data_IF_703777286323
#
_entry.id   IF_703777286323
#
_cell.length_a   1.000
_cell.length_b   1.000
_cell.length_c   1.000
_cell.angle_alpha   90.00
_cell.angle_beta   90.00
_cell.angle_gamma   90.00
#
_symmetry.space_group_name_H-M   'P 1'
#
loop_
_entity.id
_entity.type
_entity.pdbx_description
1 polymer ?
#
# COMPACT_ATOMS: atom_id res chain seq x y z
N UNK A 1 -15.10 45.23 -59.88
CA UNK A 1 -14.65 43.63 -60.40
C UNK A 1 -14.68 42.63 -59.79
N UNK A 2 -15.62 41.47 -59.51
CA UNK A 2 -15.36 40.49 -59.65
C UNK A 2 -16.13 39.75 -57.56
N UNK A 3 -16.41 38.82 -57.26
CA UNK A 3 -17.50 38.65 -57.72
C UNK A 3 -18.28 37.79 -56.27
N UNK A 4 -19.16 37.52 -56.45
CA UNK A 4 -20.47 36.67 -55.70
C UNK A 4 -19.80 35.32 -55.08
N UNK A 5 -20.10 34.81 -53.80
CA UNK A 5 -20.84 33.91 -53.58
C UNK A 5 -21.45 33.98 -52.19
N UNK A 6 -22.99 33.41 -52.31
CA UNK A 6 -23.99 32.80 -51.26
C UNK A 6 -23.72 31.82 -51.21
N UNK A 7 -23.41 31.08 -49.82
CA UNK A 7 -24.04 29.48 -49.34
C UNK A 7 -25.06 29.76 -48.50
N UNK A 8 -26.59 29.05 -48.94
CA UNK A 8 -27.36 29.05 -47.80
C UNK A 8 -27.70 27.41 -47.50
N UNK A 9 -28.00 27.68 -45.90
CA UNK A 9 -28.61 26.60 -45.06
C UNK A 9 -28.60 25.00 -45.15
N UNK A 10 -28.44 24.86 -43.96
CA UNK A 10 -28.22 23.46 -42.74
C UNK A 10 -28.87 23.15 -41.79
N UNK A 11 -29.87 23.36 -41.35
CA UNK A 11 -30.55 23.42 -40.86
C UNK A 11 -30.20 22.28 -39.55
N UNK A 12 -30.41 22.24 -38.30
CA UNK A 12 -29.78 21.33 -37.17
C UNK A 12 -30.43 21.54 -35.92
N UNK A 13 -31.03 21.95 -35.44
CA UNK A 13 -31.75 21.91 -34.07
C UNK A 13 -31.45 21.05 -33.39
N UNK A 14 -30.18 20.01 -32.26
CA UNK A 14 -30.12 19.46 -32.17
C UNK A 14 -30.36 19.73 -30.17
N UNK A 15 -31.29 19.82 -30.01
CA UNK A 15 -31.86 19.95 -28.36
C UNK A 15 -31.12 18.60 -27.62
N UNK A 16 -29.78 18.94 -27.11
CA UNK A 16 -29.61 17.77 -25.94
C UNK A 16 -29.98 18.04 -24.67
N UNK A 17 -31.08 18.12 -23.53
CA UNK A 17 -30.76 17.97 -22.35
C UNK A 17 -30.04 18.53 -21.45
N UNK A 18 -31.04 19.26 -20.80
CA UNK A 18 -30.68 20.04 -19.35
C UNK A 18 -30.23 19.14 -18.68
N UNK A 19 -28.35 19.02 -18.07
CA UNK A 19 -27.68 17.98 -17.32
C UNK A 19 -28.61 18.57 -16.03
N UNK A 20 -29.73 17.64 -15.27
CA UNK A 20 -29.90 18.11 -13.30
C UNK A 20 -28.14 18.17 -13.16
N UNK A 21 -28.17 19.13 -12.23
CA UNK A 21 -27.89 19.24 -11.10
C UNK A 21 -28.17 18.36 -10.12
N UNK A 22 -27.79 17.00 -10.10
CA UNK A 22 -27.89 16.22 -8.89
C UNK A 22 -27.19 16.72 -7.52
N UNK A 23 -27.52 17.55 -6.75
CA UNK A 23 -26.88 17.62 -5.22
C UNK A 23 -26.95 16.59 -4.69
N UNK A 24 -25.78 16.10 -3.99
CA UNK A 24 -25.52 14.82 -3.51
C UNK A 24 -25.51 15.97 -2.23
N UNK A 25 -26.48 16.16 -1.07
CA UNK A 25 -25.89 16.11 0.22
C UNK A 25 -25.98 15.63 0.92
N UNK A 26 -24.37 14.91 1.12
CA UNK A 26 -24.01 13.54 1.70
C UNK A 26 -24.40 14.20 3.41
N UNK A 27 -25.27 13.83 3.78
CA UNK A 27 -25.72 13.55 5.83
C UNK A 27 -24.28 13.07 6.27
N UNK A 28 -23.60 13.67 7.07
CA UNK A 28 -22.73 13.46 7.55
C UNK A 28 -23.33 12.20 8.93
N UNK A 29 -23.31 11.09 8.80
CA UNK A 29 -23.92 10.22 9.93
C UNK A 29 -22.77 10.20 10.77
N UNK A 30 -23.07 10.77 11.97
CA UNK A 30 -22.02 10.83 13.06
C UNK A 30 -22.09 9.24 13.44
N UNK A 31 -21.07 8.56 13.10
CA UNK A 31 -21.11 7.47 13.82
C UNK A 31 -20.33 7.24 15.63
N UNK A 32 -20.54 7.23 16.42
CA UNK A 32 -20.52 7.38 17.91
C UNK A 32 -19.00 6.56 17.76
N UNK A 33 -17.59 7.23 18.30
CA UNK A 33 -16.70 6.62 18.78
C UNK A 33 -16.85 5.73 20.16
N UNK A 34 -16.44 5.01 19.71
CA UNK A 34 -16.22 3.85 21.40
C UNK A 34 -15.10 3.97 21.96
N UNK A 35 -15.62 5.01 23.33
CA UNK A 35 -15.03 4.63 24.75
C UNK A 35 -14.01 3.26 24.93
N UNK A 36 -12.79 3.52 24.49
CA UNK A 36 -11.56 2.20 24.96
C UNK A 36 -11.47 2.56 26.97
N UNK A 37 -11.84 1.90 27.70
CA UNK A 37 -11.59 1.37 28.90
C UNK A 37 -10.11 1.03 28.73
N UNK A 38 -8.95 2.48 29.61
CA UNK A 38 -7.95 1.69 29.50
C UNK A 38 -8.06 1.04 30.98
N UNK A 39 -7.18 -0.41 30.89
CA UNK A 39 -7.13 -1.60 31.49
C UNK A 39 -5.40 -1.33 32.01
N UNK A 40 -5.08 -0.44 33.21
CA UNK A 40 -3.66 -0.96 33.75
C UNK A 40 -2.90 -1.89 33.87
N UNK A 41 -1.84 -2.35 33.07
CA UNK A 41 -1.20 -3.10 33.58
C UNK A 41 0.04 -3.04 33.90
N UNK A 42 -0.29 -3.28 35.29
CA UNK A 42 0.59 -3.68 36.30
C UNK A 42 2.43 -3.60 36.33
N UNK A 43 3.11 -2.84 36.28
CA UNK A 43 4.55 -3.21 35.89
C UNK A 43 5.17 -4.22 37.35
N UNK A 44 5.54 -4.98 36.89
CA UNK A 44 6.62 -6.09 37.45
C UNK A 44 7.75 -6.11 37.19
N UNK A 45 8.67 -5.92 38.17
CA UNK A 45 10.18 -5.68 38.15
C UNK A 45 10.84 -6.95 37.70
N UNK A 46 11.84 -7.07 36.67
CA UNK A 46 12.73 -8.56 36.67
C UNK A 46 14.09 -8.16 37.16
N UNK A 47 14.21 -8.78 38.07
CA UNK A 47 15.24 -9.32 38.85
C UNK A 47 16.08 -10.50 38.22
N UNK A 48 17.56 -9.91 38.10
CA UNK A 48 18.30 -11.29 37.99
C UNK A 48 19.34 -11.39 37.17
N UNK A 49 20.24 -11.21 37.25
CA UNK A 49 21.59 -11.27 36.16
C UNK A 49 21.84 -12.86 35.60
N UNK A 50 22.87 -13.16 34.89
CA UNK A 50 23.66 -14.29 34.02
C UNK A 50 24.03 -13.74 33.33
N UNK A 51 25.44 -13.53 33.77
CA UNK A 51 27.33 -13.63 33.24
C UNK A 51 27.04 -15.33 32.13
N UNK A 52 27.16 -15.26 31.04
CA UNK A 52 27.57 -16.30 30.19
C UNK A 52 28.70 -15.96 29.12
N UNK A 53 29.83 -16.68 29.54
CA UNK A 53 31.27 -16.63 28.22
C UNK A 53 30.73 -16.88 27.04
N UNK A 54 30.39 -15.50 25.94
CA UNK A 54 30.50 -16.26 24.89
C UNK A 54 31.93 -15.90 23.76
N UNK A 55 32.15 -17.45 24.02
CA UNK A 55 33.81 -17.82 23.29
C UNK A 55 33.28 -17.31 21.49
N UNK A 56 34.49 -17.52 20.74
CA UNK A 56 34.13 -17.05 19.37
C UNK A 56 34.12 -18.00 18.83
N UNK A 57 32.80 -18.30 18.37
CA UNK A 57 31.76 -18.80 16.78
C UNK A 57 32.59 -18.51 15.86
N UNK A 58 33.66 -18.88 14.95
CA UNK A 58 33.93 -18.61 13.48
C UNK A 58 33.13 -19.63 12.79
N UNK A 59 32.45 -19.06 11.85
CA UNK A 59 31.23 -19.90 10.89
C UNK A 59 30.46 -19.29 10.23
N UNK A 60 30.60 -18.63 9.00
CA UNK A 60 29.64 -19.22 8.25
C UNK A 60 28.49 -18.38 7.57
N UNK A 61 28.40 -18.43 6.08
CA UNK A 61 27.40 -17.60 5.48
C UNK A 61 27.58 -16.59 4.77
N UNK A 62 28.14 -16.98 3.64
CA UNK A 62 27.88 -15.72 2.11
C UNK A 62 25.93 -15.82 2.10
N UNK A 63 25.45 -15.59 2.64
CA UNK A 63 23.93 -14.97 2.23
C UNK A 63 23.95 -13.55 1.42
N UNK A 64 23.54 -13.70 0.25
CA UNK A 64 23.39 -13.04 -0.65
C UNK A 64 22.06 -12.71 0.17
N UNK A 65 21.48 -11.75 0.51
CA UNK A 65 20.52 -11.22 0.77
C UNK A 65 19.73 -10.94 -0.89
N UNK A 66 19.15 -11.97 -1.44
CA UNK A 66 17.95 -11.35 -2.24
C UNK A 66 16.85 -10.48 -0.97
N UNK A 67 17.17 -8.81 -0.91
CA UNK A 67 16.74 -8.35 -0.75
C UNK A 67 15.17 -8.49 -1.95
N UNK A 68 14.18 -9.36 -1.91
CA UNK A 68 13.17 -9.70 -2.49
C UNK A 68 12.48 -8.63 -1.87
N UNK A 69 12.53 -7.52 -1.89
CA UNK A 69 10.96 -7.53 -1.46
C UNK A 69 9.44 -7.70 -2.54
N UNK A 70 9.12 -8.87 -1.87
CA UNK A 70 7.65 -9.07 -2.18
C UNK A 70 7.10 -7.62 -1.31
N UNK A 71 6.83 -7.38 -2.19
CA UNK A 71 5.61 -6.49 -2.31
C UNK A 71 4.47 -7.81 -1.69
N UNK A 72 3.88 -8.07 -0.45
CA UNK A 72 4.08 -8.78 0.00
C UNK A 72 2.13 -9.01 -0.59
N UNK A 73 1.65 -8.64 -1.31
CA UNK A 73 0.56 -8.68 -2.01
C UNK A 73 0.91 -8.68 -3.47
N UNK A 74 0.70 -10.09 -3.80
CA UNK A 74 0.61 -10.28 -5.59
C UNK A 74 -0.75 -10.14 -6.01
N UNK A 75 -0.73 -10.00 -7.43
CA UNK A 75 -1.89 -9.89 -8.32
C UNK A 75 -3.12 -10.99 -7.46
N UNK A 76 -2.51 -12.32 -6.96
CA UNK A 76 -3.75 -12.95 -6.44
C UNK A 76 -4.27 -12.94 -4.98
N UNK A 77 -4.21 -11.43 -4.72
CA UNK A 77 -4.28 -10.81 -3.36
C UNK A 77 -6.16 -9.82 -3.54
N UNK A 78 -6.34 -9.58 -4.87
CA UNK A 78 -7.52 -8.99 -4.94
C UNK A 78 -8.39 -9.46 -4.64
N UNK A 79 -8.44 -10.74 -3.88
CA UNK A 79 -9.76 -11.83 -3.83
C UNK A 79 -9.60 -11.89 -2.11
N UNK A 80 -8.57 -12.05 -1.56
CA UNK A 80 -7.96 -11.52 0.06
C UNK A 80 -8.73 -10.29 0.11
N UNK A 81 -8.12 -9.40 -0.09
CA UNK A 81 -7.87 -7.71 -0.18
C UNK A 81 -9.58 -7.77 -0.37
N UNK A 82 -10.06 -8.02 -1.02
CA UNK A 82 -11.78 -7.46 -1.02
C UNK A 82 -12.99 -8.65 -0.28
N UNK A 83 -12.32 -9.19 0.19
CA UNK A 83 -12.78 -10.52 1.86
C UNK A 83 -12.72 -8.96 2.65
N UNK A 84 -11.54 -8.78 3.35
CA UNK A 84 -10.99 -8.16 3.98
C UNK A 84 -11.55 -7.01 4.46
N UNK A 85 -11.63 -6.22 3.24
CA UNK A 85 -13.10 -4.79 2.68
C UNK A 85 -13.73 -5.19 2.86
N UNK A 86 -14.69 -6.31 2.58
CA UNK A 86 -16.25 -6.43 3.01
C UNK A 86 -16.01 -6.75 4.21
N UNK A 87 -14.89 -7.01 5.30
CA UNK A 87 -15.32 -8.15 6.38
C UNK A 87 -15.91 -9.43 6.26
N UNK A 88 -15.60 -10.18 4.89
CA UNK A 88 -16.45 -11.19 5.03
C UNK A 88 -15.13 -12.80 4.77
N UNK A 89 -15.63 -13.47 6.03
CA UNK A 89 -14.49 -14.44 6.26
C UNK A 89 -14.78 -15.76 5.68
N UNK A 90 -16.21 -15.90 4.85
CA UNK A 90 -16.42 -17.27 3.95
C UNK A 90 -15.12 -16.58 2.71
N UNK A 91 -15.92 -15.70 2.22
CA UNK A 91 -14.70 -15.18 0.97
C UNK A 91 -13.32 -14.84 0.81
N UNK A 92 -13.05 -14.68 2.21
CA UNK A 92 -11.18 -14.80 2.82
C UNK A 92 -11.38 -15.98 2.55
N UNK A 93 -11.87 -17.09 3.38
CA UNK A 93 -11.47 -18.71 3.30
C UNK A 93 -11.36 -19.47 1.89
N UNK A 94 -12.48 -18.67 1.45
CA UNK A 94 -12.44 -19.25 -0.31
C UNK A 94 -11.44 -18.78 -1.19
N UNK A 95 -10.83 -17.64 -1.01
CA UNK A 95 -9.93 -17.06 -1.26
C UNK A 95 -8.52 -17.59 -0.71
N UNK A 96 -8.21 -17.97 0.30
CA UNK A 96 -7.47 -18.51 0.72
C UNK A 96 -7.25 -20.21 0.24
N UNK A 97 -8.37 -20.34 0.19
CA UNK A 97 -8.25 -21.79 -0.94
C UNK A 97 -7.93 -22.23 -1.95
N UNK A 98 -8.26 -21.64 -2.50
CA UNK A 98 -7.96 -20.98 -4.12
C UNK A 98 -6.64 -20.45 -4.31
N UNK A 99 -6.19 -20.40 -3.13
CA UNK A 99 -4.63 -20.13 -3.20
C UNK A 99 -3.63 -21.28 -3.76
N UNK A 100 -3.07 -21.36 -4.81
CA UNK A 100 -2.23 -22.15 -5.55
C UNK A 100 -0.78 -21.93 -4.87
N UNK A 101 -0.14 -21.20 -4.29
CA UNK A 101 1.24 -20.13 -3.90
C UNK A 101 1.23 -20.77 -2.27
N UNK A 102 0.01 -21.65 -1.32
CA UNK A 102 0.11 -21.35 -0.42
C UNK A 102 0.75 -23.11 0.08
N UNK A 103 1.26 -23.42 1.38
CA UNK A 103 1.57 -24.63 1.74
C UNK A 103 0.32 -25.42 1.49
N UNK A 104 0.78 -26.91 1.13
CA UNK A 104 -0.21 -28.10 1.11
C UNK A 104 -0.45 -28.50 2.33
N UNK A 105 0.39 -28.40 3.85
CA UNK A 105 -0.39 -27.96 5.04
C UNK A 105 -0.78 -26.86 5.56
N UNK A 106 -1.16 -25.48 5.06
CA UNK A 106 -1.31 -24.20 5.47
C UNK A 106 -2.78 -24.21 5.55
N UNK A 107 -3.60 -24.16 6.92
CA UNK A 107 -4.75 -24.37 7.40
C UNK A 107 -5.25 -22.67 7.03
N UNK A 108 -6.22 -23.06 6.81
CA UNK A 108 -7.01 -21.60 6.49
C UNK A 108 -7.00 -20.51 8.16
N UNK A 109 -6.84 -19.21 8.39
CA UNK A 109 -7.04 -18.56 9.48
C UNK A 109 -8.29 -19.12 10.09
N UNK A 110 -8.08 -18.79 11.45
CA UNK A 110 -9.41 -18.86 12.21
C UNK A 110 -10.41 -17.32 12.19
N UNK A 111 -11.45 -17.42 12.02
CA UNK A 111 -12.65 -16.47 12.45
C UNK A 111 -11.63 -15.41 13.02
N UNK A 112 -11.49 -15.56 14.56
CA UNK A 112 -10.15 -14.43 15.47
C UNK A 112 -9.31 -13.79 14.71
N UNK A 113 -8.55 -15.11 14.21
CA UNK A 113 -7.15 -14.24 13.39
C UNK A 113 -7.42 -13.54 12.02
N UNK A 114 -8.75 -13.77 11.42
CA UNK A 114 -9.50 -12.50 10.27
C UNK A 114 -9.76 -11.70 10.99
N UNK A 115 -9.99 -11.21 12.06
CA UNK A 115 -10.91 -9.89 12.49
C UNK A 115 -9.94 -9.24 12.89
N UNK A 116 -8.59 -10.13 13.50
CA UNK A 116 -7.32 -9.13 13.67
C UNK A 116 -6.99 -8.42 12.44
N UNK A 117 -6.84 -9.23 10.93
CA UNK A 117 -6.57 -9.02 9.87
C UNK A 117 -7.73 -8.18 9.15
N UNK A 118 -8.39 -7.63 9.33
CA UNK A 118 -9.54 -7.13 8.89
C UNK A 118 -9.04 -5.25 9.57
N UNK A 119 -9.02 -5.38 11.03
CA UNK A 119 -8.18 -4.74 11.97
C UNK A 119 -7.37 -4.11 11.59
N UNK A 120 -6.26 -4.55 11.01
CA UNK A 120 -4.73 -4.30 10.67
C UNK A 120 -4.72 -3.64 9.12
N UNK A 121 -5.87 -4.25 8.67
CA UNK A 121 -6.16 -3.78 7.01
C UNK A 121 -6.95 -2.36 7.27
N UNK A 122 -7.89 -2.03 7.77
CA UNK A 122 -8.75 -0.82 7.88
C UNK A 122 -7.05 0.53 8.27
N UNK A 123 -6.60 -0.02 9.59
CA UNK A 123 -5.49 1.02 10.04
C UNK A 123 -4.57 1.08 8.83
N UNK A 124 -4.12 0.13 8.10
CA UNK A 124 -3.18 0.34 7.01
C UNK A 124 -3.89 1.35 5.83
N UNK A 125 -5.31 0.79 5.57
CA UNK A 125 -5.63 1.98 4.40
C UNK A 125 -5.58 3.24 5.27
N UNK A 126 -6.04 3.73 6.46
CA UNK A 126 -5.73 5.02 7.05
C UNK A 126 -4.51 5.31 6.73
N UNK A 127 -3.83 4.71 7.50
CA UNK A 127 -2.16 5.27 6.90
C UNK A 127 -2.18 5.62 5.65
N UNK A 128 -2.25 4.75 4.82
CA UNK A 128 -1.82 4.72 3.35
C UNK A 128 -2.45 5.82 3.07
N UNK A 129 -3.62 6.39 3.13
CA UNK A 129 -4.66 7.91 2.83
C UNK A 129 -3.84 8.85 3.15
N UNK A 130 -3.56 8.69 5.05
CA UNK A 130 -2.93 9.71 5.14
C UNK A 130 -1.62 10.19 4.89
N UNK A 131 -0.84 9.40 4.57
CA UNK A 131 0.95 9.39 3.30
C UNK A 131 0.47 10.02 2.28
N UNK A 132 -0.68 9.88 1.36
CA UNK A 132 -1.07 9.80 0.38
C UNK A 132 -0.96 11.57 0.46
N UNK A 133 -2.23 11.71 1.60
CA UNK A 133 -2.40 13.20 1.16
C UNK A 133 -1.42 14.19 2.60
N UNK A 134 -0.29 13.73 2.50
CA UNK A 134 0.14 14.27 3.37
C UNK A 134 -0.39 14.79 5.04
N UNK A 135 -0.94 13.81 5.39
CA UNK A 135 -2.16 14.26 6.52
C UNK A 135 -1.42 13.64 7.71
N UNK A 136 -0.32 14.59 8.62
CA UNK A 136 -0.09 14.20 10.05
C UNK A 136 -1.42 13.89 10.89
N UNK A 137 -2.42 14.41 10.98
CA UNK A 137 -3.54 14.36 11.57
C UNK A 137 -3.96 13.20 11.79
N UNK A 138 -4.19 12.80 10.46
CA UNK A 138 -4.69 11.27 10.22
C UNK A 138 -4.12 10.49 10.46
N UNK A 139 -2.86 10.48 10.32
CA UNK A 139 -1.56 9.68 10.97
C UNK A 139 -1.62 9.17 11.96
N UNK A 140 -1.38 10.40 12.80
CA UNK A 140 -1.77 10.12 14.25
C UNK A 140 -2.78 9.57 15.28
N UNK A 141 -3.74 9.47 14.01
CA UNK A 141 -5.10 8.74 14.96
C UNK A 141 -4.85 7.48 14.44
N UNK A 142 -4.25 7.06 13.64
CA UNK A 142 -3.70 5.67 13.42
C UNK A 142 -2.63 5.15 13.72
N UNK A 143 -2.04 5.82 14.22
CA UNK A 143 -0.84 5.38 15.19
C UNK A 143 0.01 6.35 15.81
N UNK A 144 0.98 6.55 16.64
CA UNK A 144 1.33 7.25 17.57
C UNK A 144 2.91 8.00 17.00
N UNK A 145 3.22 8.69 16.09
CA UNK A 145 5.11 8.48 15.37
C UNK A 145 5.14 10.24 15.96
N UNK A 146 5.99 10.30 15.62
CA UNK A 146 6.79 11.65 16.03
C UNK A 146 6.28 12.52 14.54
N UNK A 147 6.50 13.42 14.30
CA UNK A 147 6.44 14.42 12.96
C UNK A 147 7.62 14.07 11.96
N UNK A 148 9.02 13.85 12.59
CA UNK A 148 10.17 13.60 11.46
C UNK A 148 9.94 11.91 10.93
N UNK A 149 9.33 11.35 11.87
CA UNK A 149 8.86 9.89 11.59
C UNK A 149 7.88 9.95 10.77
N UNK A 150 6.76 11.00 10.54
CA UNK A 150 5.89 10.71 9.89
C UNK A 150 6.63 11.26 8.05
N UNK A 151 7.41 12.49 8.42
CA UNK A 151 8.00 13.25 7.28
C UNK A 151 9.18 12.15 6.66
N UNK A 152 9.45 10.88 7.03
CA UNK A 152 10.05 9.79 6.76
C UNK A 152 9.73 9.02 5.88
N UNK A 153 8.38 8.48 6.47
CA UNK A 153 7.49 7.60 5.79
C UNK A 153 6.47 8.49 4.86
N UNK A 154 6.58 9.99 4.85
CA UNK A 154 6.01 10.23 3.33
C UNK A 154 6.90 10.26 2.48
N UNK A 155 7.90 10.39 2.87
CA UNK A 155 8.96 10.16 1.45
C UNK A 155 9.16 8.60 0.98
N UNK A 156 9.37 7.55 2.25
CA UNK A 156 9.37 6.20 1.75
C UNK A 156 8.30 6.17 0.33
N UNK A 157 6.88 6.32 0.90
CA UNK A 157 5.56 5.90 0.46
C UNK A 157 5.74 6.79 -0.93
N UNK A 158 6.33 8.16 -0.95
CA UNK A 158 6.51 8.79 -2.28
C UNK A 158 7.14 7.98 -3.28
N UNK A 159 7.72 8.10 -2.86
CA UNK A 159 9.46 7.11 -3.73
C UNK A 159 9.01 6.03 -4.10
N UNK A 160 8.40 4.72 -3.27
CA UNK A 160 8.26 3.32 -3.44
C UNK A 160 6.69 3.84 -4.83
N UNK A 161 5.28 4.55 -4.57
CA UNK A 161 4.92 4.37 -5.25
C UNK A 161 5.63 5.12 -6.78
N UNK A 162 6.47 6.02 -6.85
CA UNK A 162 6.75 6.12 -8.17
C UNK A 162 7.96 5.19 -8.64
N UNK A 163 8.10 4.75 -8.01
CA UNK A 163 9.26 3.26 -8.49
C UNK A 163 8.11 2.13 -8.87
N UNK A 164 7.31 1.96 -8.72
CA UNK A 164 5.86 1.31 -8.56
C UNK A 164 5.64 1.68 -9.92
N UNK A 165 4.72 2.83 -9.90
CA UNK A 165 4.35 3.20 -11.26
C UNK A 165 5.12 3.31 -11.98
N UNK A 166 6.56 3.69 -12.50
CA UNK A 166 7.72 3.38 -13.08
C UNK A 166 7.86 1.96 -13.67
N UNK A 167 7.69 0.60 -12.97
CA UNK A 167 7.56 -0.66 -13.57
C UNK A 167 6.39 -0.81 -13.64
N UNK A 168 5.25 -0.34 -13.48
CA UNK A 168 4.04 -0.83 -14.16
C UNK A 168 3.73 -0.17 -15.54
N UNK A 169 5.06 1.12 -15.74
CA UNK A 169 4.52 1.31 -17.13
C UNK A 169 5.94 1.48 -17.71
N UNK A 170 6.56 0.37 -17.15
CA UNK A 170 7.88 -0.09 -17.94
C UNK A 170 8.65 1.09 -18.44
N UNK A 171 9.04 2.07 -17.36
CA UNK A 171 9.93 3.60 -17.57
C UNK A 171 11.18 3.17 -16.73
N UNK A 172 11.86 3.09 -17.42
CA UNK A 172 12.99 2.70 -16.37
C UNK A 172 13.82 4.47 -16.81
N UNK A 173 13.65 5.60 -16.71
CA UNK A 173 13.65 6.65 -16.56
C UNK A 173 13.25 7.54 -15.85
N UNK A 174 11.96 7.12 -15.17
CA UNK A 174 11.00 7.29 -14.25
C UNK A 174 11.22 6.62 -13.02
N UNK A 175 11.89 5.19 -12.89
CA UNK A 175 12.18 4.44 -12.19
C UNK A 175 13.42 5.01 -11.46
N UNK A 176 14.67 5.16 -12.63
CA UNK A 176 15.47 6.16 -11.98
C UNK A 176 16.07 7.08 -11.42
N UNK A 177 15.29 8.36 -11.68
CA UNK A 177 14.79 9.46 -11.23
C UNK A 177 13.78 9.31 -9.77
N UNK A 178 13.21 8.41 -9.69
CA UNK A 178 12.11 7.59 -8.40
C UNK A 178 13.76 7.51 -7.44
N UNK A 179 14.79 6.19 -7.66
CA UNK A 179 15.66 5.54 -6.73
C UNK A 179 16.72 6.61 -6.89
N UNK A 180 17.10 7.67 -7.68
CA UNK A 180 18.02 8.66 -6.87
C UNK A 180 17.99 10.21 -6.41
N UNK A 181 16.06 10.02 -6.11
CA UNK A 181 15.15 10.93 -5.16
C UNK A 181 15.10 9.87 -3.68
N UNK A 182 15.26 8.55 -3.38
CA UNK A 182 15.30 8.23 -2.29
C UNK A 182 16.20 8.58 -1.47
N UNK A 183 16.03 9.20 -0.49
CA UNK A 183 17.08 9.90 0.81
C UNK A 183 17.32 8.35 1.30
N UNK A 184 16.43 7.64 1.84
CA UNK A 184 16.23 6.12 2.52
C UNK A 184 17.34 5.13 1.67
N UNK A 185 17.96 5.17 0.94
CA UNK A 185 18.78 4.10 0.30
C UNK A 185 19.96 3.92 1.00
N UNK A 186 20.67 2.66 1.42
CA UNK A 186 22.32 2.55 1.83
C UNK A 186 23.02 4.00 1.04
N UNK A 187 24.03 3.80 1.23
CA UNK A 187 25.13 4.86 0.67
C UNK A 187 26.14 3.66 -0.27
N UNK A 188 25.59 2.83 -0.40
CA UNK A 188 26.35 2.07 -1.04
C UNK A 188 25.74 1.75 -2.47
N UNK A 189 24.34 1.61 -2.31
CA UNK A 189 23.46 1.46 -3.19
C UNK A 189 23.51 2.14 -4.45
N UNK A 190 23.66 1.07 -5.44
CA UNK A 190 23.73 1.62 -6.69
C UNK A 190 22.27 1.55 -7.55
N UNK A 191 21.95 2.68 -8.44
CA UNK A 191 21.11 2.31 -9.33
C UNK A 191 21.15 1.06 -10.07
N UNK A 192 19.74 0.13 -9.80
CA UNK A 192 19.43 -0.94 -10.74
C UNK A 192 19.66 -0.49 -12.18
N UNK A 193 20.52 -1.95 -13.15
CA UNK A 193 20.47 -1.93 -14.38
C UNK A 193 19.10 -2.00 -14.84
N UNK A 194 19.10 -1.13 -16.09
CA UNK A 194 17.84 -1.33 -17.31
C UNK A 194 17.73 -2.92 -17.07
N UNK A 195 18.54 -4.06 -17.21
CA UNK A 195 18.61 -5.64 -17.03
C UNK A 195 17.91 -5.82 -16.14
N UNK A 196 18.28 -5.63 -14.81
CA UNK A 196 17.63 -5.45 -13.23
C UNK A 196 16.28 -4.94 -13.34
N UNK A 197 16.06 -4.07 -14.25
CA UNK A 197 14.59 -3.07 -14.06
C UNK A 197 13.88 -4.28 -14.88
N UNK A 198 14.18 -5.01 -16.22
CA UNK A 198 13.36 -5.49 -16.73
C UNK A 198 12.96 -6.73 -15.97
N UNK A 199 13.71 -7.63 -15.16
CA UNK A 199 13.41 -8.46 -14.38
C UNK A 199 12.49 -8.16 -13.39
N UNK A 200 12.41 -7.13 -12.83
CA UNK A 200 11.12 -6.40 -11.93
C UNK A 200 10.02 -6.42 -12.51
N UNK A 201 10.30 -5.43 -14.31
CA UNK A 201 8.77 -5.54 -14.88
C UNK A 201 7.96 -7.29 -14.81
N UNK A 202 9.22 -7.84 -15.43
CA UNK A 202 9.03 -9.16 -15.62
C UNK A 202 8.15 -9.99 -14.87
N UNK A 203 8.43 -9.76 -13.54
CA UNK A 203 7.89 -10.11 -12.22
C UNK A 203 6.71 -9.44 -11.37
N UNK A 204 6.53 -8.45 -12.07
CA UNK A 204 5.15 -7.73 -12.20
C UNK A 204 4.19 -8.29 -12.83
N UNK A 205 4.23 -8.50 -13.78
CA UNK A 205 3.44 -9.54 -14.87
C UNK A 205 2.86 -10.61 -14.73
N UNK A 206 3.91 -11.19 -13.23
CA UNK A 206 2.77 -12.58 -13.12
C UNK A 206 2.21 -13.11 -12.23
#
# INVERSE_FOLDING_TARGET
MNNKTLIAAGLGVLSLGTLGVVGITSAATATDAPTSTTTQISSNPMRGGGKGDFGPSMGGGKHGGEFGGRGMFGPQDDATKAALEANDYNAFVKAWESNTNKPSDATAPTQEQFNKMVEGYKKQVVVEQALKDNNYDAYVQATTPTKEEFAQRVSEYTTRTAMKAAVDTKDYDAFVKAWESNTNKPSDATVPTQEQFNKMVARSEQ
#
